data_IF_222249010962
#
_entry.id   IF_222249010962
#
_cell.length_a   1.000
_cell.length_b   1.000
_cell.length_c   1.000
_cell.angle_alpha   90.00
_cell.angle_beta   90.00
_cell.angle_gamma   90.00
#
_symmetry.space_group_name_H-M   'P 1'
#
loop_
_entity.id
_entity.type
_entity.pdbx_description
1 polymer ?
#
# COMPACT_ATOMS: atom_id res chain seq x y z
N UNK A 1 6.23 -3.03 -6.77
CA UNK A 1 6.77 -3.20 -5.71
C UNK A 1 7.66 -1.83 -5.52
N UNK A 2 7.53 -0.79 -5.00
CA UNK A 2 8.59 0.11 -4.54
C UNK A 2 8.72 -0.44 -3.09
N UNK A 3 10.32 -0.49 -3.03
CA UNK A 3 11.46 -0.44 -1.66
C UNK A 3 12.09 0.47 -0.92
N UNK A 4 11.72 0.90 -0.06
CA UNK A 4 12.34 2.02 0.87
C UNK A 4 12.77 1.95 2.26
N UNK A 5 14.02 2.25 2.14
CA UNK A 5 14.67 1.68 3.42
C UNK A 5 14.51 3.25 4.35
N UNK A 6 14.12 3.17 5.25
CA UNK A 6 13.79 3.95 6.76
C UNK A 6 13.67 3.99 7.93
N UNK A 7 13.95 4.81 8.83
CA UNK A 7 13.48 4.82 10.34
C UNK A 7 11.66 5.25 10.19
N UNK A 8 10.74 4.13 10.99
CA UNK A 8 9.52 4.56 10.91
C UNK A 8 9.38 4.99 12.33
N UNK A 9 8.44 5.74 12.54
CA UNK A 9 7.88 6.30 14.18
C UNK A 9 5.96 5.75 14.25
N UNK A 10 5.79 5.37 15.51
CA UNK A 10 4.71 4.72 15.55
C UNK A 10 4.34 5.52 17.34
N UNK A 11 3.22 5.93 17.80
CA UNK A 11 2.94 6.57 18.73
C UNK A 11 4.26 7.36 20.01
N UNK A 12 4.84 8.27 18.93
CA UNK A 12 6.26 8.46 19.97
C UNK A 12 7.73 7.94 20.21
N UNK A 13 7.34 6.57 19.05
CA UNK A 13 8.22 5.50 19.38
C UNK A 13 8.72 5.37 18.14
N UNK A 14 10.12 5.06 17.75
CA UNK A 14 11.02 4.88 16.36
C UNK A 14 11.61 3.59 16.47
N UNK A 15 11.65 2.99 15.43
CA UNK A 15 12.47 2.16 15.10
C UNK A 15 13.79 1.90 15.41
N UNK A 16 14.36 1.13 16.06
CA UNK A 16 15.70 1.43 16.38
C UNK A 16 16.67 1.12 15.22
N UNK A 17 16.61 -0.02 13.97
CA UNK A 17 17.42 0.33 12.88
C UNK A 17 16.42 0.81 12.46
N UNK A 18 16.83 0.98 10.97
CA UNK A 18 16.39 1.56 9.63
C UNK A 18 15.49 0.31 8.94
N UNK A 19 14.11 0.22 8.96
CA UNK A 19 13.47 -1.11 8.28
C UNK A 19 13.02 -0.59 6.71
N UNK A 20 12.96 -2.05 5.95
CA UNK A 20 12.37 -1.94 4.69
C UNK A 20 10.86 -1.70 4.57
N UNK A 21 10.24 -0.45 4.03
CA UNK A 21 9.06 -0.65 3.92
C UNK A 21 8.63 -0.92 2.28
N UNK A 22 7.55 -1.15 2.33
CA UNK A 22 7.54 -1.37 0.60
C UNK A 22 5.68 -0.92 0.16
N UNK A 23 5.86 -0.26 -1.03
CA UNK A 23 4.73 0.67 -1.58
C UNK A 23 4.39 0.03 -2.97
N UNK A 24 2.74 0.00 -2.94
CA UNK A 24 2.78 0.17 -5.07
C UNK A 24 2.09 0.83 -5.53
N UNK A 25 3.50 1.32 -6.31
CA UNK A 25 2.98 2.34 -7.43
C UNK A 25 3.35 1.72 -9.04
N UNK A 26 2.61 2.60 -9.57
CA UNK A 26 2.23 1.74 -11.18
C UNK A 26 1.24 2.22 -11.59
N UNK A 27 1.38 2.26 -13.27
CA UNK A 27 0.27 2.57 -14.24
C UNK A 27 -0.98 1.35 -14.39
N UNK A 28 -2.12 1.52 -14.04
CA UNK A 28 -2.91 0.39 -14.53
C UNK A 28 -3.88 1.03 -15.39
N UNK A 29 -4.38 0.03 -16.24
CA UNK A 29 -5.53 -0.15 -17.03
C UNK A 29 -6.82 1.12 -16.68
N UNK A 30 -6.74 2.43 -17.87
CA UNK A 30 -8.24 2.61 -17.62
C UNK A 30 -9.17 3.30 -18.81
N UNK A 31 -10.25 2.79 -18.79
CA UNK A 31 -10.72 3.38 -19.88
C UNK A 31 -12.28 3.73 -19.75
N UNK A 32 -13.11 4.77 -20.86
CA UNK A 32 -14.33 5.18 -20.62
C UNK A 32 -14.74 5.01 -21.68
N UNK A 33 -15.74 4.67 -22.22
CA UNK A 33 -16.48 4.44 -23.72
C UNK A 33 -18.31 4.77 -23.45
N UNK A 34 -18.93 4.92 -24.61
CA UNK A 34 -20.30 5.05 -24.61
C UNK A 34 -20.95 3.85 -25.09
N UNK A 35 -21.26 2.60 -24.30
CA UNK A 35 -22.23 1.73 -24.75
C UNK A 35 -23.33 2.23 -24.88
N UNK A 36 -23.21 1.52 -26.45
CA UNK A 36 -25.19 1.42 -27.20
C UNK A 36 -26.00 1.07 -26.56
N UNK A 37 -25.54 -0.53 -25.60
CA UNK A 37 -26.80 -1.62 -25.10
C UNK A 37 -27.18 -0.62 -23.85
N UNK A 38 -26.11 0.25 -22.98
CA UNK A 38 -26.72 0.91 -21.76
C UNK A 38 -27.21 2.35 -22.02
N UNK A 39 -27.11 2.65 -23.03
CA UNK A 39 -27.32 4.07 -23.32
C UNK A 39 -26.81 5.34 -22.62
N UNK A 40 -25.46 5.12 -21.95
CA UNK A 40 -24.45 5.50 -21.23
C UNK A 40 -23.24 5.20 -21.01
N UNK A 41 -22.59 6.69 -20.62
CA UNK A 41 -20.89 6.14 -20.58
C UNK A 41 -20.48 5.03 -19.31
N UNK A 42 -19.58 3.94 -19.86
CA UNK A 42 -19.11 2.86 -19.26
C UNK A 42 -17.74 3.72 -18.63
N UNK A 43 -16.87 3.73 -17.46
CA UNK A 43 -15.73 3.92 -17.16
C UNK A 43 -15.66 2.65 -16.37
N UNK A 44 -14.08 2.34 -16.63
CA UNK A 44 -13.23 1.27 -16.25
C UNK A 44 -12.49 1.42 -15.52
N UNK A 45 -11.89 1.38 -14.26
CA UNK A 45 -10.63 1.36 -14.04
C UNK A 45 -10.33 0.62 -12.69
N UNK A 46 -8.87 0.67 -13.01
CA UNK A 46 -8.29 -0.56 -11.98
C UNK A 46 -6.97 0.73 -11.21
N UNK A 47 -6.74 0.11 -10.07
CA UNK A 47 -5.38 0.72 -9.06
C UNK A 47 -4.56 -0.31 -8.79
N UNK A 48 -3.04 0.08 -8.78
CA UNK A 48 -2.06 -0.75 -8.33
C UNK A 48 -2.91 -0.99 -6.95
N UNK A 49 -2.84 -2.70 -6.36
CA UNK A 49 -2.60 -2.72 -5.35
C UNK A 49 -1.89 -3.53 -4.77
N UNK A 50 -1.80 -3.77 -3.06
CA UNK A 50 -1.41 -5.23 -2.86
C UNK A 50 -2.07 -6.58 -3.10
N UNK A 51 -0.87 -7.51 -4.09
CA UNK A 51 -2.05 -8.31 -3.90
C UNK A 51 -1.01 -9.52 -2.94
N UNK A 52 -0.11 -9.94 -2.60
CA UNK A 52 0.21 -10.49 -1.52
C UNK A 52 1.13 -9.54 -0.24
N UNK A 53 0.79 -9.99 0.39
CA UNK A 53 1.56 -9.59 1.93
C UNK A 53 1.77 -9.96 2.74
N UNK A 54 2.96 -9.85 3.49
CA UNK A 54 3.24 -10.49 5.24
C UNK A 54 3.35 -9.67 6.37
N UNK A 55 2.87 -9.91 7.06
CA UNK A 55 3.40 -9.48 8.68
C UNK A 55 4.24 -9.62 8.85
N UNK A 56 5.38 -8.48 9.01
CA UNK A 56 6.44 -8.26 9.75
C UNK A 56 6.66 -7.67 10.90
N UNK A 57 7.85 -8.34 11.85
CA UNK A 57 8.26 -6.98 13.27
C UNK A 57 8.79 -5.98 13.02
N UNK A 58 8.57 -5.08 13.72
CA UNK A 58 9.99 -4.27 13.89
C UNK A 58 10.11 -3.61 16.09
N UNK A 59 10.84 -3.79 16.17
CA UNK A 59 11.41 -3.34 17.55
C UNK A 59 11.52 -1.62 17.38
N UNK A 60 10.70 -0.83 18.41
CA UNK A 60 10.62 0.31 18.62
C UNK A 60 11.07 0.68 19.78
N UNK A 61 12.00 1.91 20.25
CA UNK A 61 12.16 2.53 21.21
C UNK A 61 11.64 3.74 21.35
N UNK A 62 10.80 3.62 22.58
CA UNK A 62 9.85 5.08 23.01
C UNK A 62 11.13 6.13 23.86
N UNK A 63 10.46 7.20 24.17
CA UNK A 63 11.10 8.05 24.89
C UNK A 63 11.08 7.84 26.17
N UNK A 64 10.49 6.82 26.97
CA UNK A 64 10.49 6.54 27.76
C UNK A 64 11.77 5.70 27.96
N UNK A 65 13.06 5.37 27.18
CA UNK A 65 13.23 4.06 26.84
C UNK A 65 12.58 2.49 26.88
N UNK A 66 11.32 2.12 26.63
CA UNK A 66 10.74 1.10 26.53
C UNK A 66 11.42 0.59 25.39
N UNK A 67 11.12 -0.49 25.11
CA UNK A 67 11.01 -1.58 23.87
C UNK A 67 9.70 -2.33 23.49
N UNK A 68 9.21 -1.89 22.05
CA UNK A 68 7.95 -2.43 21.94
C UNK A 68 7.56 -3.07 20.60
N UNK A 69 8.06 -4.10 20.27
CA UNK A 69 7.45 -4.60 18.71
C UNK A 69 6.38 -4.68 18.47
N UNK A 70 5.94 -4.32 17.14
CA UNK A 70 4.97 -3.46 16.22
C UNK A 70 5.15 -4.38 15.08
N UNK A 71 3.77 -5.29 15.16
CA UNK A 71 3.86 -5.36 13.49
C UNK A 71 3.67 -4.75 12.26
N UNK A 72 3.98 -5.11 11.31
CA UNK A 72 3.33 -3.80 9.89
C UNK A 72 3.27 -4.88 8.92
N UNK A 73 2.61 -4.67 7.76
CA UNK A 73 2.25 -5.03 6.36
C UNK A 73 3.43 -4.71 5.71
N UNK A 74 4.31 -5.52 5.19
CA UNK A 74 5.10 -5.59 4.28
C UNK A 74 4.62 -6.47 2.65
N UNK A 75 4.26 -5.40 2.07
CA UNK A 75 3.97 -6.21 -0.07
C UNK A 75 5.13 -7.01 -0.35
N UNK A 76 4.38 -8.35 -0.49
CA UNK A 76 5.02 -8.93 -1.41
C UNK A 76 5.38 -8.92 -2.74
N UNK A 77 4.08 -8.48 -3.74
CA UNK A 77 3.43 -8.38 -4.85
C UNK A 77 2.43 -7.14 -5.16
N UNK A 78 2.51 -6.62 -6.50
CA UNK A 78 1.55 -5.88 -6.53
C UNK A 78 0.67 -6.08 -7.75
N UNK A 79 -0.40 -6.00 -7.93
CA UNK A 79 -1.58 -6.04 -9.32
C UNK A 79 -2.47 -5.07 -9.77
N UNK A 80 -3.22 -4.82 -10.63
CA UNK A 80 -3.79 -3.82 -11.25
C UNK A 80 -5.30 -4.42 -10.46
N UNK A 81 -6.24 -4.28 -9.98
CA UNK A 81 -7.15 -4.86 -9.57
C UNK A 81 -8.29 -3.59 -10.01
N UNK A 82 -9.89 -4.41 -10.47
CA UNK A 82 -10.26 -3.55 -10.92
C UNK A 82 -11.29 -2.55 -9.46
N UNK A 83 -11.52 -1.18 -10.06
CA UNK A 83 -12.28 -0.54 -8.89
C UNK A 83 -13.59 0.22 -9.89
N UNK A 84 -14.60 0.15 -9.03
CA UNK A 84 -15.32 1.30 -9.58
C UNK A 84 -14.92 2.88 -9.54
N UNK A 85 -15.02 3.29 -10.36
CA UNK A 85 -14.67 4.90 -10.74
C UNK A 85 -16.03 6.06 -9.56
N UNK A 86 -15.65 6.58 -8.69
CA UNK A 86 -16.48 7.22 -8.40
C UNK A 86 -16.00 9.08 -8.82
N UNK A 87 -17.52 9.57 -9.53
CA UNK A 87 -17.10 10.71 -10.12
C UNK A 87 -17.53 12.10 -8.76
#
# INVERSE_FOLDING_TARGET
>A
VLKNTTHVDVNDCKSIHPIEVTSCSGHCGTQSMYSMEKNSMMHICSCCQEEKVSRRQVTLKCANDSEVVHDYIHIESCTCTARQCVD
#
